data_IF_422550239840
#
_entry.id   IF_422550239840
#
_cell.length_a   1.000
_cell.length_b   1.000
_cell.length_c   1.000
_cell.angle_alpha   90.00
_cell.angle_beta   90.00
_cell.angle_gamma   90.00
#
_symmetry.space_group_name_H-M   'P 1'
#
loop_
_entity.id
_entity.type
_entity.pdbx_description
1 polymer ?
#
# COMPACT_ATOMS: atom_id res chain seq x y z
N UNK A 1 -2.53 1.76 -0.57
CA UNK A 1 -3.53 0.83 -1.51
C UNK A 1 -4.26 0.00 -1.29
N UNK A 2 -5.50 -0.12 -2.45
CA UNK A 2 -6.49 -0.93 -2.58
C UNK A 2 -6.11 -2.62 -3.12
N UNK A 3 -6.40 -3.52 -2.41
CA UNK A 3 -6.25 -5.04 -3.03
C UNK A 3 -7.68 -5.79 -2.95
N UNK A 4 -7.67 -6.92 -3.62
CA UNK A 4 -9.11 -7.92 -3.50
C UNK A 4 -8.35 -8.80 -4.16
N UNK A 5 -8.88 -10.45 -3.46
CA UNK A 5 -9.06 -11.22 -3.64
C UNK A 5 -10.18 -12.03 -4.44
N UNK A 6 -9.71 -12.52 -6.16
CA UNK A 6 -10.03 -12.99 -7.07
C UNK A 6 -9.78 -14.39 -7.56
N UNK A 7 -10.67 -15.40 -6.77
CA UNK A 7 -9.98 -17.01 -7.35
C UNK A 7 -8.60 -17.24 -6.89
N UNK A 8 -8.52 -16.90 -5.28
CA UNK A 8 -7.26 -17.19 -4.71
C UNK A 8 -5.89 -16.02 -5.28
N UNK A 9 -6.52 -15.61 -5.68
CA UNK A 9 -5.22 -14.10 -6.61
C UNK A 9 -5.52 -12.95 -6.18
N UNK A 10 -4.33 -12.33 -5.46
CA UNK A 10 -4.03 -10.89 -5.32
C UNK A 10 -4.46 -10.29 -6.77
N UNK A 11 -5.47 -8.92 -6.39
CA UNK A 11 -5.18 -7.73 -7.44
C UNK A 11 -5.10 -6.72 -6.88
N UNK A 12 -4.17 -5.51 -7.06
CA UNK A 12 -4.88 -4.17 -7.13
C UNK A 12 -5.69 -3.94 -7.66
N UNK A 13 -6.82 -3.03 -7.43
CA UNK A 13 -7.92 -2.81 -7.05
C UNK A 13 -8.69 -1.10 -7.23
N UNK A 14 -9.41 -0.58 -7.58
CA UNK A 14 -10.38 0.69 -7.91
C UNK A 14 -11.75 0.30 -7.35
N UNK A 15 -12.52 0.89 -6.64
CA UNK A 15 -13.51 1.00 -6.30
C UNK A 15 -14.41 1.81 -6.56
N UNK A 16 -15.50 1.72 -7.32
CA UNK A 16 -16.30 2.59 -7.67
C UNK A 16 -17.90 1.97 -7.91
N UNK A 17 -18.83 3.02 -7.26
CA UNK A 17 -20.30 2.28 -7.63
C UNK A 17 -20.34 0.85 -6.90
N UNK A 18 -19.94 0.48 -6.12
CA UNK A 18 -20.31 -0.59 -5.44
C UNK A 18 -19.18 -2.12 -6.79
N UNK A 19 -18.69 -2.05 -7.71
CA UNK A 19 -17.90 -2.45 -8.93
C UNK A 19 -16.51 -2.01 -8.16
N UNK A 20 -15.69 -3.21 -8.39
CA UNK A 20 -14.43 -3.51 -8.06
C UNK A 20 -13.63 -3.62 -9.29
N UNK A 21 -12.86 -2.66 -9.81
CA UNK A 21 -11.72 -3.17 -11.21
C UNK A 21 -10.74 -3.20 -10.45
N UNK A 22 -10.59 -4.83 -10.74
CA UNK A 22 -9.35 -5.40 -10.68
C UNK A 22 -8.17 -5.07 -12.03
N UNK A 23 -6.78 -4.45 -11.64
CA UNK A 23 -5.77 -4.51 -12.18
C UNK A 23 -4.74 -5.76 -12.72
N UNK A 24 -3.95 -6.46 -13.52
CA UNK A 24 -3.73 -7.29 -13.47
C UNK A 24 -2.26 -6.90 -14.53
N UNK A 25 -1.05 -7.01 -14.67
CA UNK A 25 -0.06 -6.80 -15.66
C UNK A 25 -0.03 -7.69 -16.69
N UNK A 26 -0.49 -9.09 -16.42
CA UNK A 26 -0.85 -10.04 -17.46
C UNK A 26 -2.27 -10.33 -17.95
N UNK A 27 -2.09 -10.91 -19.16
CA UNK A 27 -3.61 -11.16 -19.75
C UNK A 27 -3.95 -12.62 -19.25
N UNK A 28 -5.22 -12.22 -18.77
CA UNK A 28 -5.66 -13.53 -17.96
C UNK A 28 -7.39 -13.72 -18.51
N UNK A 29 -7.91 -14.61 -18.65
CA UNK A 29 -9.37 -15.06 -18.78
C UNK A 29 -10.23 -13.79 -18.51
N UNK A 30 -10.94 -13.06 -19.40
CA UNK A 30 -11.96 -12.39 -18.93
C UNK A 30 -11.41 -10.69 -18.43
N UNK A 31 -9.76 -10.63 -18.92
CA UNK A 31 -9.43 -9.66 -18.44
C UNK A 31 -9.24 -8.57 -19.84
N UNK A 32 -9.29 -7.50 -19.90
CA UNK A 32 -9.42 -6.77 -21.52
C UNK A 32 -8.54 -5.67 -20.95
N UNK A 33 -7.51 -5.07 -21.83
CA UNK A 33 -6.90 -4.24 -22.00
C UNK A 33 -7.31 -2.82 -21.67
N UNK A 34 -6.61 -2.08 -20.60
CA UNK A 34 -6.78 -0.73 -20.52
C UNK A 34 -6.87 0.10 -21.70
N UNK A 35 -8.48 0.41 -21.68
CA UNK A 35 -8.39 1.98 -22.61
C UNK A 35 -8.92 3.05 -21.53
N UNK A 36 -8.17 3.85 -21.94
CA UNK A 36 -7.57 5.57 -20.90
C UNK A 36 -8.75 6.17 -21.43
N UNK A 37 -9.08 8.05 -21.03
CA UNK A 37 -10.01 8.30 -21.66
C UNK A 37 -10.05 9.01 -22.39
N UNK A 38 -8.57 9.12 -23.64
CA UNK A 38 -8.33 9.52 -24.70
C UNK A 38 -8.66 8.33 -26.06
N UNK A 39 -8.52 7.39 -25.24
CA UNK A 39 -8.70 6.03 -26.38
C UNK A 39 -7.82 5.33 -26.38
N UNK A 40 -6.53 5.35 -26.17
CA UNK A 40 -5.26 4.65 -25.91
C UNK A 40 -5.36 3.13 -25.68
N UNK A 41 -5.14 2.69 -25.80
CA UNK A 41 -4.95 0.94 -25.56
C UNK A 41 -3.18 0.52 -24.67
N UNK A 42 -3.88 0.34 -23.36
CA UNK A 42 -2.37 -0.05 -22.61
C UNK A 42 -2.21 -1.25 -22.72
N UNK A 43 -1.57 -1.71 -24.20
CA UNK A 43 -1.33 -3.66 -23.70
C UNK A 43 -0.85 -3.98 -22.38
N UNK A 44 -0.04 -3.41 -21.31
CA UNK A 44 0.76 -4.09 -20.54
C UNK A 44 -0.37 -3.83 -19.76
N UNK A 45 -1.27 -3.08 -19.01
CA UNK A 45 -2.53 -3.01 -18.09
C UNK A 45 -3.81 -4.01 -18.56
N UNK A 46 -4.30 -4.97 -18.01
CA UNK A 46 -5.08 -5.57 -18.25
C UNK A 46 -6.45 -5.26 -17.12
N UNK A 47 -7.42 -4.96 -17.25
CA UNK A 47 -8.84 -4.60 -16.30
C UNK A 47 -9.73 -5.75 -16.02
N UNK A 48 -10.72 -5.92 -15.14
CA UNK A 48 -11.56 -6.42 -15.07
C UNK A 48 -12.50 -6.13 -14.17
N UNK A 49 -13.86 -6.21 -14.25
CA UNK A 49 -15.06 -5.42 -13.10
C UNK A 49 -15.69 -6.52 -12.73
N UNK A 50 -15.63 -6.82 -11.50
CA UNK A 50 -16.52 -7.62 -10.35
C UNK A 50 -17.39 -7.22 -9.81
N UNK A 51 -18.41 -7.64 -9.32
CA UNK A 51 -19.29 -7.40 -7.99
C UNK A 51 -18.34 -7.89 -6.72
N UNK A 52 -18.60 -7.29 -5.62
CA UNK A 52 -18.27 -7.38 -4.36
C UNK A 52 -18.56 -9.50 -3.66
N UNK A 53 -19.73 -9.61 -4.25
CA UNK A 53 -19.78 -10.68 -4.40
C UNK A 53 -19.16 -12.19 -5.09
N UNK A 54 -18.50 -11.57 -5.67
CA UNK A 54 -17.50 -12.63 -7.01
C UNK A 54 -16.05 -12.50 -5.93
N UNK A 55 -16.07 -12.14 -5.13
CA UNK A 55 -14.70 -11.51 -4.78
C UNK A 55 -14.46 -12.35 -3.09
N UNK A 56 -13.25 -12.51 -2.93
CA UNK A 56 -13.17 -13.48 -1.57
C UNK A 56 -12.80 -12.52 -0.39
N UNK A 57 -12.15 -11.60 -0.99
CA UNK A 57 -11.78 -10.67 0.16
C UNK A 57 -11.59 -8.72 -0.88
N UNK A 58 -11.73 -7.93 0.21
CA UNK A 58 -11.10 -6.44 -0.56
C UNK A 58 -10.89 -5.73 0.87
N UNK A 59 -9.55 -5.43 0.95
CA UNK A 59 -8.80 -4.47 1.61
C UNK A 59 -8.26 -3.17 1.07
N UNK A 60 -8.28 -2.25 2.23
CA UNK A 60 -6.81 -0.94 2.15
C UNK A 60 -5.78 -1.76 3.09
N UNK A 61 -4.27 -1.62 1.78
CA UNK A 61 -3.36 -1.61 2.53
C UNK A 61 -2.41 -0.24 2.30
N UNK A 62 -2.65 -0.12 4.10
CA UNK A 62 -1.35 0.66 4.70
C UNK A 62 -0.40 0.33 5.59
N UNK A 63 0.79 1.02 5.88
CA UNK A 63 1.82 0.76 6.69
C UNK A 63 2.02 1.86 7.80
N UNK A 64 2.34 1.39 8.74
CA UNK A 64 3.73 2.21 10.00
C UNK A 64 4.50 1.82 9.95
N UNK A 65 5.62 2.28 10.62
CA UNK A 65 7.21 2.14 10.87
C UNK A 65 7.22 2.44 12.06
N UNK A 66 8.33 1.24 12.60
CA UNK A 66 9.14 1.67 14.09
C UNK A 66 10.50 2.35 13.49
N UNK A 67 10.60 3.26 14.70
CA UNK A 67 11.69 3.91 14.56
C UNK A 67 11.92 4.07 15.87
N UNK A 68 13.23 3.56 15.97
CA UNK A 68 13.39 3.91 17.43
C UNK A 68 12.96 3.68 18.43
N UNK A 69 11.97 2.65 18.41
CA UNK A 69 11.09 2.24 19.54
C UNK A 69 9.73 3.01 19.33
N UNK A 70 9.41 3.85 18.21
CA UNK A 70 8.21 4.80 18.46
C UNK A 70 7.23 4.43 16.69
N UNK A 71 6.13 4.23 16.57
CA UNK A 71 5.52 3.92 15.74
C UNK A 71 5.37 5.53 14.93
N UNK A 72 5.76 5.87 13.86
CA UNK A 72 5.08 6.34 12.87
C UNK A 72 4.45 6.20 11.23
N UNK A 73 3.93 7.15 11.09
CA UNK A 73 2.76 6.81 9.83
C UNK A 73 3.94 7.04 8.58
N UNK A 74 3.44 6.23 7.74
CA UNK A 74 4.48 6.09 6.48
C UNK A 74 3.62 6.30 5.09
N UNK A 75 4.07 7.04 4.30
CA UNK A 75 3.09 7.37 2.75
C UNK A 75 4.33 6.69 2.03
N UNK A 76 3.38 7.07 0.57
CA UNK A 76 4.85 6.52 -0.32
C UNK A 76 4.93 5.21 -0.95
N UNK A 77 4.97 4.41 -0.25
CA UNK A 77 5.52 3.34 -0.77
C UNK A 77 5.38 2.39 -2.01
N UNK A 78 6.15 2.69 -2.65
CA UNK A 78 6.24 2.54 -4.25
C UNK A 78 7.66 2.29 -4.56
N UNK A 79 8.26 2.74 -5.82
CA UNK A 79 9.19 2.04 -6.44
C UNK A 79 10.67 2.80 -5.48
N UNK A 80 9.92 4.10 -5.98
CA UNK A 80 11.07 5.07 -5.50
C UNK A 80 11.39 4.72 -4.10
N UNK A 81 10.69 3.91 -3.08
CA UNK A 81 11.53 3.66 -1.61
C UNK A 81 12.19 2.37 -1.77
N UNK A 82 11.91 1.28 -2.91
CA UNK A 82 13.09 0.36 -2.77
C UNK A 82 14.36 1.03 -4.01
N UNK A 83 13.78 1.78 -4.59
CA UNK A 83 15.14 2.61 -5.38
C UNK A 83 15.90 3.53 -4.55
N UNK A 84 15.54 4.28 -3.57
CA UNK A 84 16.28 5.17 -2.47
C UNK A 84 16.83 4.55 -1.40
N UNK A 85 15.91 3.23 -1.00
CA UNK A 85 16.35 2.60 0.19
C UNK A 85 15.85 3.19 1.22
N UNK A 86 15.35 4.40 1.21
CA UNK A 86 14.59 4.92 2.18
C UNK A 86 13.29 4.90 2.43
N UNK A 87 12.39 5.34 3.32
CA UNK A 87 11.10 5.26 4.30
C UNK A 87 10.55 6.64 4.56
N UNK A 88 9.70 7.55 3.61
CA UNK A 88 9.09 8.43 4.66
C UNK A 88 8.22 8.57 5.27
N UNK A 89 9.11 8.67 6.64
CA UNK A 89 7.96 8.79 8.29
C UNK A 89 7.54 10.13 8.51
N UNK A 90 6.27 10.24 8.92
CA UNK A 90 5.22 10.96 9.15
C UNK A 90 5.24 11.26 10.54
N UNK A 91 4.94 12.24 11.22
CA UNK A 91 4.35 12.53 12.61
C UNK A 91 3.99 14.03 12.61
N UNK A 92 2.79 13.77 13.78
CA UNK A 92 1.61 14.83 13.86
C UNK A 92 2.30 15.87 14.83
N UNK A 93 3.13 15.39 15.80
CA UNK A 93 4.12 15.24 17.04
C UNK A 93 5.38 16.33 16.70
N UNK A 94 4.80 17.70 17.06
CA UNK A 94 6.33 18.81 16.73
C UNK A 94 7.61 18.58 17.65
N UNK A 95 7.24 17.69 18.67
CA UNK A 95 8.47 17.37 19.51
C UNK A 95 9.03 16.59 18.78
N UNK A 96 8.79 15.66 17.49
CA UNK A 96 9.77 14.98 16.98
C UNK A 96 10.53 15.36 16.30
N UNK A 97 10.74 16.53 15.81
CA UNK A 97 11.87 17.21 15.30
C UNK A 97 12.88 17.36 16.54
N UNK A 98 12.85 17.37 17.27
CA UNK A 98 13.81 17.51 18.46
C UNK A 98 14.32 16.06 19.25
N UNK A 99 13.49 14.99 19.23
CA UNK A 99 13.77 13.69 20.05
C UNK A 99 13.84 12.84 18.43
N UNK A 100 13.63 12.67 17.20
CA UNK A 100 14.30 12.43 16.29
C UNK A 100 14.55 12.58 15.11
N UNK A 101 15.03 14.10 15.48
CA UNK A 101 15.63 14.67 14.46
C UNK A 101 14.92 15.04 12.53
N UNK A 102 13.35 14.95 12.87
CA UNK A 102 12.37 15.49 11.90
C UNK A 102 12.47 16.66 11.15
N UNK A 103 11.89 17.17 10.05
CA UNK A 103 12.21 17.96 9.49
C UNK A 103 10.39 18.73 9.49
N UNK A 104 10.43 20.00 9.85
CA UNK A 104 9.14 20.10 9.45
C UNK A 104 8.44 20.51 8.27
N UNK A 105 7.53 20.41 7.78
CA UNK A 105 7.04 20.48 6.76
C UNK A 105 5.66 21.78 6.93
N UNK A 106 5.12 21.76 8.01
CA UNK A 106 4.06 22.88 7.70
C UNK A 106 3.57 22.77 9.92
N UNK A 107 2.51 23.70 9.67
CA UNK A 107 2.34 23.97 11.28
C UNK A 107 1.79 22.44 11.79
N UNK A 108 1.58 21.57 11.06
CA UNK A 108 0.90 20.42 11.94
C UNK A 108 1.34 19.21 11.44
N UNK A 109 2.34 19.23 10.67
CA UNK A 109 3.33 17.99 10.39
C UNK A 109 4.94 17.95 9.88
N UNK A 110 4.93 16.96 10.54
CA UNK A 110 7.28 17.16 10.49
C UNK A 110 7.26 15.76 9.52
N UNK A 111 8.31 15.47 9.40
CA UNK A 111 8.53 14.29 7.74
C UNK A 111 10.10 13.85 8.21
N UNK A 112 10.06 12.87 8.14
CA UNK A 112 11.83 12.29 8.12
C UNK A 112 12.02 11.28 6.94
N UNK A 113 13.15 11.02 6.27
CA UNK A 113 13.42 9.87 5.37
C UNK A 113 13.98 9.51 6.37
N UNK A 114 14.14 8.37 6.37
CA UNK A 114 14.74 7.12 7.22
C UNK A 114 15.19 5.60 6.42
N UNK A 115 16.61 5.55 6.25
CA UNK A 115 16.91 4.30 5.79
C UNK A 115 16.14 3.17 6.55
N UNK A 116 16.18 1.92 5.14
CA UNK A 116 15.13 0.61 4.94
C UNK A 116 15.88 0.33 6.45
N UNK A 117 17.23 0.01 6.57
CA UNK A 117 18.43 -0.62 7.48
C UNK A 117 18.18 -0.06 8.64
N UNK A 118 17.89 1.08 8.94
CA UNK A 118 17.40 1.95 10.41
C UNK A 118 16.03 1.96 11.02
N UNK A 119 14.87 0.33 10.14
CA UNK A 119 13.61 0.47 10.24
C UNK A 119 13.35 -0.55 11.02
N UNK A 120 13.22 -0.61 12.58
CA UNK A 120 12.70 -1.86 13.74
C UNK A 120 12.04 -2.75 12.96
N UNK A 121 10.88 -2.16 12.63
CA UNK A 121 9.88 -3.01 11.86
C UNK A 121 8.96 -2.62 10.65
N UNK A 122 8.23 -2.63 9.57
CA UNK A 122 7.13 -2.40 9.21
C UNK A 122 5.99 -3.00 9.63
N UNK A 123 5.13 -1.71 9.83
CA UNK A 123 3.57 -2.65 9.91
C UNK A 123 3.04 -2.75 9.23
N UNK A 124 2.78 -3.72 8.46
CA UNK A 124 1.42 -4.21 7.15
C UNK A 124 0.06 -3.76 7.99
N UNK A 125 -1.24 -2.86 7.27
CA UNK A 125 -2.02 -2.95 8.01
C UNK A 125 -3.51 -3.21 6.88
N UNK A 126 -4.20 -4.50 7.07
CA UNK A 126 -5.03 -4.30 5.93
C UNK A 126 -6.61 -3.76 6.80
N UNK A 127 -7.26 -3.13 6.34
CA UNK A 127 -8.19 -2.86 6.54
C UNK A 127 -9.14 -3.27 5.67
N UNK A 128 -10.28 -4.00 6.15
CA UNK A 128 -11.06 -4.71 5.35
C UNK A 128 -12.23 -4.07 5.07
N UNK A 129 -12.53 -3.99 3.92
CA UNK A 129 -13.77 -2.96 3.22
C UNK A 129 -14.51 -3.92 2.59
N UNK A 130 -15.77 -2.91 2.33
CA UNK A 130 -17.37 -3.38 1.64
C UNK A 130 -17.99 -4.49 2.92
N UNK A 131 -18.24 -5.59 2.33
CA UNK A 131 -19.13 -6.70 2.76
C UNK A 131 -17.72 -7.55 3.53
N UNK A 132 -16.55 -7.50 3.82
CA UNK A 132 -15.35 -7.90 4.84
C UNK A 132 -15.40 -7.08 5.93
N UNK A 133 -16.03 -5.86 5.88
CA UNK A 133 -15.89 -4.85 7.39
C UNK A 133 -15.44 -5.79 8.56
N UNK A 134 -16.67 -6.41 8.39
CA UNK A 134 -16.61 -7.91 9.77
C UNK A 134 -15.18 -8.41 10.18
N UNK A 135 -14.23 -8.37 9.29
CA UNK A 135 -12.50 -8.72 9.66
C UNK A 135 -11.95 -7.67 10.29
N UNK A 136 -12.32 -6.53 10.42
CA UNK A 136 -11.84 -5.28 11.19
C UNK A 136 -10.38 -4.79 10.72
N UNK A 137 -9.36 -4.50 11.41
CA UNK A 137 -8.15 -4.42 10.72
C UNK A 137 -7.22 -5.53 11.18
N UNK A 138 -6.43 -5.28 9.89
CA UNK A 138 -5.79 -7.00 10.48
C UNK A 138 -3.95 -6.35 10.57
N UNK A 139 -3.60 -6.49 11.25
CA UNK A 139 -1.76 -6.13 11.47
C UNK A 139 -0.86 -6.95 11.11
N UNK A 140 0.07 -6.82 10.48
CA UNK A 140 1.44 -7.67 10.27
C UNK A 140 2.35 -7.12 10.54
N UNK A 141 3.49 -7.28 11.50
CA UNK A 141 4.97 -7.04 12.00
C UNK A 141 5.68 -7.70 10.73
N UNK A 142 6.61 -6.94 10.20
CA UNK A 142 7.88 -7.42 9.21
C UNK A 142 8.97 -6.75 9.90
N UNK A 143 9.43 -8.18 10.01
CA UNK A 143 10.81 -7.32 10.86
C UNK A 143 12.34 -6.91 9.67
N UNK A 144 12.63 -6.31 10.15
CA UNK A 144 13.79 -5.78 9.53
C UNK A 144 14.14 -6.26 8.13
N UNK A 145 14.97 -8.01 8.38
CA UNK A 145 15.30 -8.86 7.56
C UNK A 145 14.66 -8.76 6.51
N UNK A 146 13.38 -8.74 6.54
CA UNK A 146 12.47 -9.51 5.21
C UNK A 146 12.02 -7.61 5.06
N UNK A 147 12.29 -6.86 5.29
CA UNK A 147 11.58 -5.43 5.13
C UNK A 147 11.37 -5.33 3.30
N UNK A 148 13.10 -5.49 2.92
CA UNK A 148 13.58 -5.51 1.85
C UNK A 148 12.49 -6.72 0.94
N UNK A 149 12.68 -7.86 0.69
CA UNK A 149 11.75 -8.61 -0.13
C UNK A 149 10.18 -8.82 0.13
N UNK A 150 9.64 -7.95 1.14
CA UNK A 150 8.23 -7.74 1.27
C UNK A 150 7.69 -6.43 0.37
N UNK A 151 8.85 -4.80 0.75
CA UNK A 151 8.39 -4.37 -0.40
C UNK A 151 8.57 -4.82 -1.74
N UNK A 152 9.41 -5.61 -2.06
CA UNK A 152 9.53 -5.97 -3.69
C UNK A 152 8.23 -7.44 -3.93
N UNK A 153 8.13 -7.62 -3.31
CA UNK A 153 6.82 -8.74 -3.02
C UNK A 153 5.58 -7.94 -3.49
N UNK A 154 5.45 -6.65 -2.80
CA UNK A 154 4.54 -5.94 -2.70
C UNK A 154 3.94 -5.13 -4.15
N UNK A 155 5.09 -5.01 -4.52
CA UNK A 155 5.11 -3.67 -5.98
C UNK A 155 5.01 -4.76 -7.36
N UNK A 156 5.41 -5.85 -7.31
CA UNK A 156 5.03 -6.79 -8.18
C UNK A 156 3.52 -6.78 -8.77
#
# INVERSE_FOLDING_TARGET
MKFAIYRGERYACNIKNRKIRLKSREKKSGFTELIDLEGDVHSDIFIKEVSDRKVEDVYELTHEAIFKGVTFQTSGIGKHTLDEGELLLLSDNLQDISTHNFFREDKFVCHKNVALEEIDALIEMKNHILRFRRKGLVTTRINPSYINDYLQQLLQ
#
